data_IF_321493888199
#
_entry.id   IF_321493888199
#
_cell.length_a   1.000
_cell.length_b   1.000
_cell.length_c   1.000
_cell.angle_alpha   90.00
_cell.angle_beta   90.00
_cell.angle_gamma   90.00
#
_symmetry.space_group_name_H-M   'P 1'
#
loop_
_entity.id
_entity.type
_entity.pdbx_description
1 polymer ?
#
# COMPACT_ATOMS: atom_id res chain seq x y z
N UNK A 1 21.79 -2.13 -5.26
CA UNK A 1 20.32 -0.80 -5.17
C UNK A 1 19.27 -0.71 -4.49
N UNK A 2 18.65 -1.90 -4.11
CA UNK A 2 17.76 -1.97 -3.27
C UNK A 2 18.05 -1.10 -2.04
N UNK A 3 18.99 -2.07 -1.18
CA UNK A 3 19.18 -1.27 0.04
C UNK A 3 19.67 0.56 0.17
N UNK A 4 20.17 1.07 -1.30
CA UNK A 4 20.49 2.76 -1.48
C UNK A 4 19.02 3.40 -1.59
N UNK A 5 18.56 2.55 -2.32
CA UNK A 5 17.04 3.01 -2.55
C UNK A 5 15.86 3.21 -1.19
N UNK A 6 16.11 1.76 -0.47
CA UNK A 6 15.04 2.62 0.95
C UNK A 6 16.00 3.73 1.81
N UNK A 7 17.20 3.08 2.09
CA UNK A 7 17.55 3.89 2.73
C UNK A 7 17.70 5.84 2.64
N UNK A 8 17.83 5.83 1.09
CA UNK A 8 17.66 7.41 0.15
C UNK A 8 15.93 7.72 0.31
N UNK A 9 14.96 6.77 0.49
CA UNK A 9 13.59 6.82 0.58
C UNK A 9 13.14 7.32 1.74
N UNK A 10 13.98 6.38 2.92
CA UNK A 10 13.53 6.64 4.40
C UNK A 10 14.00 7.89 4.94
N UNK A 11 15.54 8.52 4.47
CA UNK A 11 15.78 9.53 5.00
C UNK A 11 14.87 10.36 4.28
N UNK A 12 15.07 10.81 3.01
CA UNK A 12 13.95 12.01 2.35
C UNK A 12 12.38 11.94 2.61
N UNK A 13 11.63 11.02 2.75
CA UNK A 13 10.46 10.74 3.46
C UNK A 13 9.95 11.08 4.92
N UNK A 14 11.68 10.90 6.02
CA UNK A 14 11.79 11.68 6.79
C UNK A 14 11.50 13.13 7.28
N UNK A 15 12.41 13.62 6.32
CA UNK A 15 12.44 15.24 6.06
C UNK A 15 11.07 15.29 5.62
N UNK A 16 10.02 14.99 4.63
CA UNK A 16 9.04 15.62 4.25
C UNK A 16 8.13 15.37 5.04
N UNK A 17 7.99 14.52 6.38
CA UNK A 17 7.27 13.94 6.98
C UNK A 17 6.84 15.02 8.05
N UNK A 18 8.19 15.32 8.58
CA UNK A 18 8.98 16.38 9.37
C UNK A 18 8.51 17.96 9.51
N UNK A 19 7.02 18.45 10.04
CA UNK A 19 6.19 19.26 9.77
C UNK A 19 7.05 20.89 10.63
N UNK A 20 7.99 20.46 11.48
CA UNK A 20 8.51 21.28 11.89
C UNK A 20 10.05 22.50 10.81
N UNK A 21 10.30 21.60 9.88
CA UNK A 21 11.39 22.04 9.07
C UNK A 21 10.76 22.21 7.66
N UNK A 22 10.48 24.02 7.54
CA UNK A 22 9.81 24.31 6.56
C UNK A 22 10.41 25.13 5.32
N UNK A 23 11.80 24.77 5.45
CA UNK A 23 12.73 25.70 4.71
C UNK A 23 13.62 24.89 3.64
N UNK A 24 13.41 23.53 3.50
CA UNK A 24 13.87 22.64 2.82
C UNK A 24 12.94 21.73 2.21
N UNK A 25 11.78 21.71 2.52
CA UNK A 25 10.17 21.18 1.57
C UNK A 25 10.14 20.78 0.73
N UNK A 26 10.71 21.93 -0.34
CA UNK A 26 10.61 21.85 -2.05
C UNK A 26 11.36 20.66 -2.62
N UNK A 27 12.21 21.69 -1.91
CA UNK A 27 13.55 20.22 -2.77
C UNK A 27 13.87 18.39 -2.07
N UNK A 28 12.84 18.53 -0.66
CA UNK A 28 13.03 17.27 -0.56
C UNK A 28 11.63 16.37 -1.05
N UNK A 29 10.74 17.35 -1.37
CA UNK A 29 9.93 16.79 -2.02
C UNK A 29 9.66 16.51 -3.60
N UNK A 30 10.75 17.29 -4.26
CA UNK A 30 11.36 17.19 -5.51
C UNK A 30 11.86 15.43 -5.79
N UNK A 31 13.12 15.32 -4.55
CA UNK A 31 13.55 14.07 -4.57
C UNK A 31 12.71 12.92 -4.35
N UNK A 32 12.24 13.68 -3.24
CA UNK A 32 10.77 12.09 -2.82
C UNK A 32 9.90 11.79 -3.96
N UNK A 33 9.70 12.79 -4.87
CA UNK A 33 8.76 12.26 -5.72
C UNK A 33 10.13 11.31 -6.88
N UNK A 34 11.06 11.90 -7.36
CA UNK A 34 12.36 11.36 -8.30
C UNK A 34 12.26 9.63 -7.11
N UNK A 35 12.56 9.68 -6.28
CA UNK A 35 12.39 8.46 -5.77
C UNK A 35 11.29 7.10 -5.60
N UNK A 36 10.39 8.23 -5.39
CA UNK A 36 9.39 6.75 -6.12
C UNK A 36 8.85 6.56 -7.03
N UNK A 37 9.40 7.47 -8.03
CA UNK A 37 9.34 7.08 -9.39
C UNK A 37 10.26 6.03 -9.68
N UNK A 38 11.83 5.87 -9.16
CA UNK A 38 12.25 4.63 -9.07
C UNK A 38 12.10 3.46 -8.22
N UNK A 39 11.53 3.69 -7.68
CA UNK A 39 10.84 2.76 -6.39
C UNK A 39 9.56 2.42 -7.49
N UNK A 40 8.99 2.93 -8.14
CA UNK A 40 7.49 2.56 -9.23
C UNK A 40 8.27 1.24 -10.25
N UNK A 41 9.37 2.30 -10.56
CA UNK A 41 10.30 1.08 -11.92
C UNK A 41 10.62 -0.55 -11.43
N UNK A 42 10.91 0.13 -10.23
CA UNK A 42 11.86 -1.86 -9.87
C UNK A 42 10.85 -2.67 -9.51
N UNK A 43 9.91 -1.41 -8.78
CA UNK A 43 8.33 -2.95 -8.34
C UNK A 43 7.62 -3.39 -9.54
N UNK A 44 7.73 -2.39 -10.58
CA UNK A 44 6.98 -2.82 -11.98
C UNK A 44 7.77 -3.37 -12.68
N UNK A 45 9.23 -3.46 -13.14
CA UNK A 45 9.96 -4.65 -13.56
C UNK A 45 10.20 -5.98 -12.83
N UNK A 46 9.76 -6.06 -11.30
CA UNK A 46 9.99 -7.33 -10.77
C UNK A 46 8.37 -7.99 -10.72
N UNK A 47 7.53 -7.15 -10.43
CA UNK A 47 5.86 -7.71 -10.65
C UNK A 47 6.17 -8.02 -11.83
N UNK A 48 6.95 -7.48 -13.38
CA UNK A 48 6.81 -8.00 -14.53
C UNK A 48 7.12 -9.80 -14.59
N UNK A 49 8.36 -9.57 -14.36
CA UNK A 49 8.81 -11.36 -14.15
C UNK A 49 8.29 -11.75 -13.42
N UNK A 50 7.66 -11.99 -12.12
CA UNK A 50 7.05 -12.40 -11.12
C UNK A 50 6.02 -13.13 -12.15
N UNK A 51 4.64 -12.35 -12.44
CA UNK A 51 3.59 -12.38 -13.08
C UNK A 51 4.46 -13.53 -14.67
N UNK A 52 5.37 -12.98 -15.31
CA UNK A 52 5.72 -13.86 -16.51
C UNK A 52 6.01 -15.51 -16.01
N UNK A 53 6.65 -15.81 -14.66
CA UNK A 53 7.03 -17.14 -14.00
C UNK A 53 5.98 -18.19 -13.91
N UNK A 54 4.69 -16.99 -12.94
CA UNK A 54 3.51 -17.41 -12.81
C UNK A 54 2.84 -17.85 -13.96
N UNK A 55 2.59 -17.11 -14.70
CA UNK A 55 1.85 -17.13 -16.01
C UNK A 55 2.52 -18.60 -17.16
N UNK A 56 3.89 -18.61 -17.37
CA UNK A 56 4.44 -20.32 -17.48
C UNK A 56 4.21 -21.48 -17.07
N UNK A 57 4.44 -21.15 -15.69
CA UNK A 57 4.25 -22.42 -14.42
C UNK A 57 2.61 -22.89 -15.05
N UNK A 58 1.47 -22.20 -15.21
CA UNK A 58 0.48 -22.30 -14.92
C UNK A 58 0.11 -22.96 -16.34
N UNK A 59 1.15 -22.55 -17.51
CA UNK A 59 0.56 -23.11 -18.82
C UNK A 59 1.34 -24.63 -19.11
N UNK A 60 2.50 -25.09 -17.98
CA UNK A 60 3.28 -26.16 -17.81
C UNK A 60 4.42 -25.94 -18.81
N UNK A 61 5.06 -24.94 -19.25
CA UNK A 61 6.07 -24.33 -20.34
C UNK A 61 7.18 -24.49 -19.30
N UNK A 62 7.38 -24.72 -18.31
CA UNK A 62 8.46 -24.91 -17.39
C UNK A 62 9.13 -23.25 -17.37
N UNK A 63 8.74 -21.84 -17.00
CA UNK A 63 8.95 -20.82 -17.02
C UNK A 63 10.02 -21.06 -16.06
N UNK A 64 11.28 -19.62 -15.92
CA UNK A 64 11.75 -19.45 -15.13
C UNK A 64 11.86 -18.58 -13.95
N UNK A 65 10.93 -19.63 -12.41
CA UNK A 65 10.65 -19.57 -11.50
C UNK A 65 11.94 -18.97 -10.96
N UNK A 66 12.91 -19.77 -11.16
CA UNK A 66 13.85 -19.60 -9.89
C UNK A 66 14.54 -18.46 -9.42
N UNK A 67 14.31 -17.35 -10.89
CA UNK A 67 15.13 -16.17 -11.47
C UNK A 67 13.82 -15.04 -10.61
N UNK A 68 12.80 -15.14 -10.86
CA UNK A 68 11.63 -14.68 -9.95
C UNK A 68 11.48 -15.02 -8.54
N UNK A 69 11.94 -15.84 -8.05
CA UNK A 69 11.93 -16.33 -6.57
C UNK A 69 13.44 -15.09 -6.29
N UNK A 70 14.68 -15.52 -6.78
CA UNK A 70 15.48 -14.58 -6.63
C UNK A 70 15.97 -13.42 -6.51
N UNK A 71 14.64 -12.92 -7.61
CA UNK A 71 14.81 -11.54 -7.21
C UNK A 71 13.73 -10.80 -6.53
N UNK A 72 12.83 -11.83 -6.41
CA UNK A 72 11.64 -11.46 -4.66
C UNK A 72 12.55 -11.32 -3.37
N UNK A 73 13.05 -12.35 -3.79
CA UNK A 73 14.66 -12.42 -2.53
C UNK A 73 15.49 -11.17 -2.22
N UNK A 74 15.88 -11.14 -3.20
CA UNK A 74 16.48 -9.60 -3.43
C UNK A 74 16.08 -8.62 -3.12
N UNK A 75 14.73 -8.48 -3.82
CA UNK A 75 13.49 -7.44 -3.45
C UNK A 75 13.34 -6.90 -2.28
N UNK A 76 13.53 -8.03 -1.21
CA UNK A 76 12.42 -8.40 0.32
C UNK A 76 12.73 -7.26 0.73
N UNK A 77 13.58 -6.42 1.02
CA UNK A 77 14.12 -5.37 1.59
C UNK A 77 13.27 -3.79 1.51
N UNK A 78 12.48 -4.26 0.05
CA UNK A 78 11.59 -3.33 -0.29
C UNK A 78 10.53 -3.09 0.72
N UNK A 79 10.17 -4.40 1.40
CA UNK A 79 8.74 -4.46 2.29
C UNK A 79 8.84 -3.68 3.73
N UNK A 80 10.33 -3.10 4.10
CA UNK A 80 10.34 -2.04 5.14
C UNK A 80 9.56 -0.93 4.78
N UNK A 81 9.75 -0.66 3.30
CA UNK A 81 9.07 0.81 2.75
C UNK A 81 7.26 0.87 2.72
N UNK A 82 7.12 -0.28 3.09
CA UNK A 82 5.57 -0.08 3.45
C UNK A 82 4.72 0.75 4.41
N UNK A 83 5.63 0.28 5.47
CA UNK A 83 5.29 1.55 7.01
C UNK A 83 5.57 2.79 6.66
N UNK A 84 6.78 2.84 5.29
CA UNK A 84 6.81 4.36 5.06
C UNK A 84 5.91 4.97 4.29
N UNK A 85 5.32 4.21 2.80
CA UNK A 85 4.21 4.79 2.36
C UNK A 85 3.14 5.12 2.79
N UNK A 86 2.63 4.29 3.40
CA UNK A 86 1.56 4.51 4.46
C UNK A 86 1.31 6.12 4.95
N UNK A 87 2.37 6.54 5.56
CA UNK A 87 2.56 7.73 6.02
C UNK A 87 2.45 9.21 4.80
N UNK A 88 2.98 8.56 3.67
CA UNK A 88 2.60 9.53 2.36
C UNK A 88 1.72 9.92 1.59
N UNK A 89 0.54 8.73 2.08
CA UNK A 89 -0.82 8.58 1.15
C UNK A 89 -1.81 9.85 1.34
N UNK A 90 -1.31 10.34 2.73
CA UNK A 90 -2.43 11.45 3.13
C UNK A 90 -1.65 12.76 2.53
N UNK A 91 -0.66 13.02 2.09
CA UNK A 91 0.16 14.01 1.18
C UNK A 91 -0.85 14.96 0.58
N UNK A 92 -0.48 16.50 0.64
CA UNK A 92 -1.40 17.23 -0.19
C UNK A 92 -1.56 17.32 -1.40
N UNK A 93 0.32 17.02 -2.23
CA UNK A 93 0.59 17.04 -3.53
C UNK A 93 -0.51 15.32 -4.07
N UNK A 94 -0.96 15.86 -4.79
CA UNK A 94 -1.79 13.88 -5.71
C UNK A 94 -0.96 13.32 -6.30
N UNK A 95 0.32 14.10 -6.98
CA UNK A 95 1.45 13.12 -7.30
C UNK A 95 2.72 12.05 -6.59
N UNK A 96 2.56 12.44 -5.22
CA UNK A 96 2.99 11.77 -3.97
C UNK A 96 1.76 10.99 -3.89
N UNK A 97 0.84 11.20 -3.62
CA UNK A 97 -0.30 10.58 -3.55
C UNK A 97 -0.82 9.09 -4.63
N UNK A 98 -0.51 9.93 -5.72
CA UNK A 98 -0.83 8.58 -6.99
C UNK A 98 0.59 7.61 -6.70
N UNK A 99 1.44 8.01 -7.06
CA UNK A 99 3.17 7.09 -7.07
C UNK A 99 3.17 6.26 -5.89
N UNK A 100 2.32 6.99 -4.97
CA UNK A 100 2.98 6.24 -3.24
C UNK A 100 2.14 4.96 -3.27
N UNK A 101 0.54 5.40 -3.71
CA UNK A 101 -0.11 4.06 -3.73
C UNK A 101 -0.27 2.86 -4.71
N UNK A 102 0.53 3.32 -5.58
CA UNK A 102 1.06 2.40 -7.08
C UNK A 102 2.04 1.76 -6.52
N UNK A 103 3.20 2.29 -5.32
CA UNK A 103 3.97 1.28 -5.13
C UNK A 103 3.44 0.49 -3.83
N UNK A 104 2.65 1.07 -3.15
CA UNK A 104 2.16 0.45 -1.95
C UNK A 104 1.73 -0.88 -2.46
N UNK A 105 0.38 -0.35 -3.67
CA UNK A 105 -0.39 -1.64 -3.87
C UNK A 105 0.45 -2.72 -4.93
N UNK A 106 1.45 -2.76 -5.46
CA UNK A 106 2.78 -3.63 -6.12
C UNK A 106 3.38 -4.22 -4.74
N UNK A 107 3.97 -3.74 -3.76
CA UNK A 107 4.94 -4.04 -2.93
C UNK A 107 3.52 -5.46 -2.18
N UNK A 108 2.79 -4.59 -1.54
CA UNK A 108 1.44 -5.84 -0.79
C UNK A 108 0.75 -6.93 -1.89
N UNK A 109 0.81 -7.03 -2.98
CA UNK A 109 0.63 -7.95 -4.32
C UNK A 109 1.64 -8.70 -3.99
N UNK A 110 3.01 -8.36 -4.33
CA UNK A 110 4.33 -9.22 -4.58
C UNK A 110 4.49 -9.92 -3.00
N UNK A 111 4.59 -9.09 -1.38
CA UNK A 111 4.92 -9.87 -0.45
C UNK A 111 3.87 -10.01 0.61
N UNK A 112 2.89 -9.32 0.20
CA UNK A 112 1.54 -9.49 1.01
C UNK A 112 1.65 -8.51 2.08
N UNK A 113 1.38 -8.66 3.49
CA UNK A 113 1.28 -7.81 4.74
C UNK A 113 2.59 -8.79 5.52
N UNK A 114 3.93 -8.76 4.94
CA UNK A 114 5.21 -9.37 5.59
C UNK A 114 5.37 -8.47 6.76
N UNK A 115 5.60 -6.73 6.54
CA UNK A 115 5.91 -6.21 7.45
C UNK A 115 5.08 -6.16 8.67
N UNK A 116 5.26 -6.64 9.65
CA UNK A 116 4.14 -6.48 10.60
C UNK A 116 3.70 -4.95 11.37
N UNK A 117 4.41 -4.49 10.96
CA UNK A 117 4.64 -2.62 11.85
C UNK A 117 3.92 -1.83 10.83
N UNK A 118 3.54 -2.61 9.87
CA UNK A 118 2.78 -1.38 8.23
C UNK A 118 1.02 -1.00 8.65
N UNK A 119 0.67 -1.53 9.81
CA UNK A 119 -0.58 -1.40 10.25
C UNK A 119 -0.89 -0.92 11.48
N UNK A 120 0.13 -0.01 11.75
CA UNK A 120 -0.39 0.55 13.47
C UNK A 120 -1.44 1.60 13.56
N UNK A 121 -2.15 1.43 15.36
CA UNK A 121 -3.19 2.55 15.46
C UNK A 121 -3.22 3.82 14.30
N UNK A 122 -1.94 4.47 14.44
CA UNK A 122 -1.64 5.97 13.14
C UNK A 122 -1.94 5.59 12.08
N UNK A 123 -1.26 4.79 11.51
CA UNK A 123 -1.62 3.73 10.04
C UNK A 123 -2.76 4.09 9.81
N UNK A 124 -3.32 2.65 10.77
CA UNK A 124 -4.98 2.45 10.91
C UNK A 124 -6.52 3.66 10.45
N UNK A 125 -5.67 5.21 11.09
CA UNK A 125 -6.70 6.16 11.40
C UNK A 125 -6.36 6.86 9.77
N UNK A 126 -4.70 7.01 9.23
CA UNK A 126 -4.61 7.42 8.28
C UNK A 126 -5.50 6.96 6.91
N UNK A 127 -5.45 5.50 7.11
CA UNK A 127 -6.50 4.79 6.59
C UNK A 127 -8.02 5.50 6.46
N UNK A 128 -8.55 5.69 7.57
CA UNK A 128 -9.54 6.09 7.94
C UNK A 128 -10.55 7.59 6.99
N UNK A 129 -9.17 8.13 7.71
CA UNK A 129 -9.40 9.33 7.02
C UNK A 129 -9.43 9.27 5.35
N UNK A 130 -8.72 8.67 4.75
CA UNK A 130 -8.39 8.75 3.51
C UNK A 130 -9.62 7.84 2.71
N UNK A 131 -10.07 7.04 3.46
CA UNK A 131 -11.14 6.22 2.91
C UNK A 131 -12.19 7.44 2.43
N UNK A 132 -12.53 8.19 4.39
CA UNK A 132 -13.78 8.99 4.00
C UNK A 132 -13.63 10.32 3.51
N UNK A 133 -12.01 10.69 3.32
CA UNK A 133 -11.79 12.13 2.29
C UNK A 133 -12.01 11.75 0.78
N UNK A 134 -11.36 10.77 0.65
CA UNK A 134 -11.13 10.58 -1.45
C UNK A 134 -12.93 10.30 -1.50
N UNK A 135 -12.94 11.06 -2.77
CA UNK A 135 -14.52 11.03 -3.19
C UNK A 135 -14.67 10.49 -4.82
N UNK A 136 -12.86 10.02 -5.06
CA UNK A 136 -13.24 8.91 -6.73
C UNK A 136 -13.16 7.68 -6.30
N UNK A 137 -14.26 6.71 -6.43
CA UNK A 137 -14.20 5.33 -6.00
C UNK A 137 -13.23 4.46 -6.63
N UNK A 138 -12.31 4.94 -7.76
CA UNK A 138 -11.07 4.22 -7.98
C UNK A 138 -9.94 4.59 -6.81
N UNK A 139 -9.84 5.60 -6.71
CA UNK A 139 -9.05 5.86 -5.61
C UNK A 139 -9.51 4.92 -3.92
N UNK A 140 -10.52 4.67 -3.63
CA UNK A 140 -10.89 4.02 -2.70
C UNK A 140 -10.91 2.70 -3.01
N UNK A 141 -11.18 1.83 -3.73
CA UNK A 141 -11.21 0.78 -4.54
C UNK A 141 -9.81 0.75 -4.68
N UNK A 142 -8.23 1.04 -4.50
CA UNK A 142 -7.08 0.70 -4.64
C UNK A 142 -6.89 1.15 -3.22
N UNK A 143 -7.19 1.24 -2.43
CA UNK A 143 -7.27 1.85 -0.78
C UNK A 143 -7.71 0.26 -0.18
N UNK A 144 -8.49 0.23 -0.46
CA UNK A 144 -9.62 -1.03 -0.27
C UNK A 144 -8.79 -2.50 -0.46
N UNK A 145 -8.54 -2.66 -1.52
CA UNK A 145 -7.61 -3.63 -2.47
C UNK A 145 -5.93 -3.80 -1.07
N UNK A 146 -5.67 -2.77 -1.19
CA UNK A 146 -3.88 -2.85 -0.45
C UNK A 146 -4.40 -3.27 0.73
N UNK A 147 -5.62 -2.83 1.62
CA UNK A 147 -5.93 -3.13 3.03
C UNK A 147 -6.47 -4.57 3.46
N UNK A 148 -7.18 -4.90 2.42
CA UNK A 148 -8.05 -6.53 1.88
C UNK A 148 -6.73 -7.47 1.59
N UNK A 149 -5.71 -7.03 0.75
CA UNK A 149 -4.13 -8.21 0.85
C UNK A 149 -3.39 -7.96 1.64
N UNK A 150 -3.48 -6.76 2.62
CA UNK A 150 -2.38 -6.65 3.68
C UNK A 150 -3.40 -7.72 5.26
N UNK A 151 -4.42 -7.46 5.19
CA UNK A 151 -5.08 -8.42 6.51
C UNK A 151 -5.43 -10.13 5.79
N UNK A 152 -5.44 -10.11 4.77
CA UNK A 152 -5.94 -11.99 4.33
C UNK A 152 -4.40 -12.20 4.72
N UNK A 153 -3.20 -11.93 4.54
CA UNK A 153 -1.82 -12.14 4.38
C UNK A 153 -1.27 -12.45 6.19
N UNK A 154 -1.46 -11.75 7.00
CA UNK A 154 -1.19 -11.03 8.48
C UNK A 154 -2.16 -10.99 9.33
N UNK A 155 -2.71 -11.84 10.33
CA UNK A 155 -3.62 -12.25 11.42
C UNK A 155 -3.02 -10.80 12.05
N UNK A 156 -1.83 -10.36 12.32
CA UNK A 156 -1.26 -9.05 13.44
C UNK A 156 -1.80 -7.93 12.83
N UNK A 157 -2.22 -8.03 11.31
CA UNK A 157 -2.49 -6.30 10.83
C UNK A 157 -4.30 -6.48 11.27
N UNK A 158 -4.70 -7.76 11.00
CA UNK A 158 -6.32 -7.99 11.52
C UNK A 158 -6.85 -7.53 13.20
N UNK A 159 -6.31 -8.08 13.87
CA UNK A 159 -6.18 -7.52 15.10
C UNK A 159 -5.67 -6.08 15.65
N UNK A 160 -4.41 -5.65 14.93
CA UNK A 160 -4.45 -3.52 14.77
C UNK A 160 -5.61 -3.23 14.41
N UNK A 161 -6.23 -3.44 13.32
CA UNK A 161 -7.49 -3.30 12.60
C UNK A 161 -8.40 -3.46 13.71
N UNK A 162 -8.87 -4.36 14.19
CA UNK A 162 -10.09 -4.78 15.29
C UNK A 162 -9.91 -3.64 16.19
N UNK A 163 -8.94 -3.04 16.57
CA UNK A 163 -8.27 -1.81 18.00
C UNK A 163 -8.98 -0.63 17.09
N UNK A 164 -8.95 -0.25 15.78
CA UNK A 164 -9.61 1.35 15.50
C UNK A 164 -10.45 1.53 15.05
N UNK A 165 -11.45 1.87 15.86
CA UNK A 165 -12.73 2.41 15.83
C UNK A 165 -13.00 3.36 15.01
N UNK A 166 -12.39 4.26 14.62
CA UNK A 166 -12.51 5.00 13.56
C UNK A 166 -12.16 4.55 12.14
N UNK A 167 -11.43 3.75 12.39
CA UNK A 167 -11.26 2.53 10.88
C UNK A 167 -12.69 2.00 10.41
N UNK A 168 -12.97 0.94 11.53
CA UNK A 168 -14.06 0.61 11.69
C UNK A 168 -15.45 0.93 11.35
N UNK A 169 -15.75 2.65 11.99
CA UNK A 169 -16.65 3.38 11.44
C UNK A 169 -16.32 3.91 10.08
N UNK A 170 -15.19 4.11 9.75
CA UNK A 170 -14.72 4.33 8.04
C UNK A 170 -15.46 3.36 6.75
N UNK A 171 -15.27 2.02 7.14
CA UNK A 171 -15.48 0.88 7.18
C UNK A 171 -17.28 0.62 6.47
N UNK A 172 -17.63 1.10 7.85
CA UNK A 172 -19.20 1.16 8.18
C UNK A 172 -20.09 1.59 7.06
N UNK A 173 -19.54 2.96 7.26
CA UNK A 173 -19.62 3.91 6.03
C UNK A 173 -20.22 3.60 4.85
N UNK A 174 -18.82 3.16 4.20
CA UNK A 174 -18.75 2.68 3.18
C UNK A 174 -19.27 1.45 2.99
N UNK A 175 -19.49 0.31 3.28
CA UNK A 175 -20.13 -1.04 3.38
C UNK A 175 -21.77 -0.31 3.41
N UNK A 176 -22.45 0.80 3.41
CA UNK A 176 -23.96 1.15 3.95
C UNK A 176 -23.90 2.36 2.86
N UNK A 177 -23.22 2.46 2.46
CA UNK A 177 -23.19 4.42 1.54
C UNK A 177 -24.97 3.73 0.97
N UNK A 178 -25.53 4.96 0.91
CA UNK A 178 -26.68 4.47 0.00
C UNK A 178 -26.81 4.33 -1.61
N UNK A 179 -27.56 3.09 -2.07
CA UNK A 179 -27.21 2.44 -3.12
C UNK A 179 -27.56 3.18 -4.34
N UNK A 180 -28.03 4.32 -4.68
CA UNK A 180 -28.13 5.06 -5.46
C UNK A 180 -26.44 5.95 -6.16
N UNK A 181 -26.12 6.03 -5.06
CA UNK A 181 -24.63 6.88 -5.10
C UNK A 181 -23.35 6.13 -4.58
N UNK A 182 -23.16 5.13 -4.28
CA UNK A 182 -22.30 4.05 -3.89
C UNK A 182 -21.54 3.18 -5.24
N UNK A 183 -20.72 3.05 -5.20
CA UNK A 183 -20.32 2.25 -5.82
C UNK A 183 -20.04 0.70 -5.76
N UNK A 184 -20.69 0.21 -6.30
CA UNK A 184 -20.96 -1.33 -5.83
C UNK A 184 -20.00 -1.87 -5.52
N UNK A 185 -18.43 -2.01 -6.30
CA UNK A 185 -17.63 -2.44 -5.88
C UNK A 185 -16.55 -2.02 -4.32
N UNK A 186 -16.82 -0.70 -4.29
CA UNK A 186 -16.29 -0.24 -2.80
C UNK A 186 -17.12 -0.72 -1.84
N UNK A 187 -17.83 -0.59 -2.24
CA UNK A 187 -19.08 -1.43 -1.21
C UNK A 187 -19.23 -2.83 -0.28
N UNK A 188 -18.66 -3.77 -1.37
CA UNK A 188 -18.43 -4.68 -1.83
C UNK A 188 -16.72 -5.23 -1.52
N UNK A 189 -15.96 -4.59 -1.15
CA UNK A 189 -14.60 -4.58 -0.71
C UNK A 189 -14.56 -4.46 0.70
N UNK A 190 -15.39 -3.47 1.24
CA UNK A 190 -15.45 -2.54 2.86
C UNK A 190 -16.26 -3.99 3.49
N UNK A 191 -17.15 -4.43 2.64
CA UNK A 191 -18.03 -5.30 3.57
C UNK A 191 -17.46 -7.06 3.66
N UNK A 192 -16.70 -7.10 2.71
CA UNK A 192 -15.27 -8.30 2.86
C UNK A 192 -14.32 -7.95 3.40
N UNK A 193 -13.50 -6.56 3.90
CA UNK A 193 -12.96 -6.55 5.08
C UNK A 193 -13.58 -6.45 6.68
N UNK A 194 -14.91 -5.86 6.09
CA UNK A 194 -15.39 -5.40 8.33
C UNK A 194 -15.77 -6.96 8.09
N UNK A 195 -16.34 -7.74 7.44
CA UNK A 195 -16.65 -9.39 7.65
C UNK A 195 -15.23 -10.21 8.32
N UNK A 196 -14.44 -9.66 7.80
CA UNK A 196 -12.85 -10.39 7.80
C UNK A 196 -12.44 -10.56 9.28
N UNK A 197 -12.80 -8.78 9.48
CA UNK A 197 -12.32 -8.46 11.19
C UNK A 197 -13.08 -8.71 11.96
N UNK A 198 -14.18 -8.82 11.49
CA UNK A 198 -15.87 -9.50 12.55
C UNK A 198 -15.92 -10.69 12.92
N UNK A 199 -15.12 -11.77 11.96
CA UNK A 199 -15.57 -13.11 12.12
C UNK A 199 -14.39 -14.37 12.22
N UNK A 200 -13.08 -13.24 12.38
CA UNK A 200 -12.05 -14.20 13.28
C UNK A 200 -11.98 -13.28 14.72
#
# INVERSE_FOLDING_TARGET
LVSHICNLLTETATLCLDVDNKSNNETAAALLFSLLDILHGMLTYTSSIVRLALQAQKSGSGGDTQAAEDLLLLSKPLTDLISLLIPLLPNEDPEIFEVSSKCLSILVQLYGGENPDSLTPENAESFAELLTSKKDPKEQKLLLRILRRMVASNEKHLESLKSSSCFLQALEQLAHADSLSADSAVTSLALEILNAICTK
#
